data_IF_509109527425
#
_entry.id   IF_509109527425
#
_cell.length_a   1.000
_cell.length_b   1.000
_cell.length_c   1.000
_cell.angle_alpha   90.00
_cell.angle_beta   90.00
_cell.angle_gamma   90.00
#
_symmetry.space_group_name_H-M   'P 1'
#
loop_
_entity.id
_entity.type
_entity.pdbx_description
1 polymer ?
#
# COMPACT_ATOMS: atom_id res chain seq x y z
N UNK A 1 19.30 5.96 12.35
CA UNK A 1 17.89 5.84 12.05
C UNK A 1 17.37 7.13 11.51
N UNK A 2 17.43 8.21 13.07
CA UNK A 2 17.34 9.67 12.92
C UNK A 2 17.17 10.37 11.61
N UNK A 3 18.64 10.24 11.24
CA UNK A 3 18.62 10.77 9.69
C UNK A 3 17.67 9.96 8.92
N UNK A 4 17.02 9.08 9.06
CA UNK A 4 16.33 8.81 7.95
C UNK A 4 14.75 9.46 7.91
N UNK A 5 14.29 9.92 9.08
CA UNK A 5 13.27 10.77 8.84
C UNK A 5 13.28 12.02 7.93
N UNK A 6 14.51 12.48 7.42
CA UNK A 6 14.25 13.40 6.28
C UNK A 6 14.66 13.27 4.97
N UNK A 7 14.75 11.41 4.92
CA UNK A 7 15.01 10.94 3.30
C UNK A 7 13.34 10.87 3.02
N UNK A 8 12.84 10.75 1.42
CA UNK A 8 12.21 11.28 0.77
C UNK A 8 12.22 9.32 0.55
N UNK A 9 10.88 8.53 -0.01
CA UNK A 9 10.91 7.20 -0.48
C UNK A 9 10.31 7.44 -1.75
N UNK A 10 10.94 7.04 -2.55
CA UNK A 10 10.60 7.05 -4.00
C UNK A 10 9.34 6.32 -4.42
N UNK A 11 8.18 6.85 -4.94
CA UNK A 11 7.62 5.64 -5.46
C UNK A 11 7.60 4.68 -6.78
N UNK A 12 7.59 3.34 -7.05
CA UNK A 12 7.58 2.46 -7.68
C UNK A 12 5.67 1.90 -8.16
N UNK A 13 6.06 3.03 -9.22
CA UNK A 13 4.80 3.54 -10.43
C UNK A 13 5.15 3.94 -11.69
N UNK A 14 4.24 3.52 -12.64
CA UNK A 14 4.05 3.25 -13.72
C UNK A 14 2.75 3.84 -14.79
N UNK A 15 2.38 4.03 -15.57
CA UNK A 15 1.38 4.42 -16.29
C UNK A 15 0.68 2.73 -16.31
N UNK A 16 -1.10 3.12 -16.24
CA UNK A 16 -1.61 1.97 -16.30
C UNK A 16 -1.36 0.29 -15.76
N UNK A 17 -0.94 0.50 -14.70
CA UNK A 17 -0.72 -0.40 -13.75
C UNK A 17 -2.48 -1.42 -13.49
N UNK A 18 -2.07 -2.65 -12.99
CA UNK A 18 -3.36 -3.37 -12.72
C UNK A 18 -3.69 -2.93 -11.46
N UNK A 19 -2.79 -3.15 -10.37
CA UNK A 19 -2.35 -2.38 -9.38
C UNK A 19 -1.64 -1.78 -8.79
N UNK A 20 -1.99 -0.49 -7.97
CA UNK A 20 -0.90 0.23 -7.26
C UNK A 20 -1.36 0.34 -5.46
N UNK A 21 -0.62 -0.71 -4.34
CA UNK A 21 -1.22 -0.57 -2.98
C UNK A 21 0.03 0.96 -2.83
N UNK A 22 -0.89 1.28 -1.51
CA UNK A 22 -0.83 2.26 -1.06
C UNK A 22 -0.66 2.14 0.57
N UNK A 23 0.68 2.08 0.70
CA UNK A 23 1.24 2.22 2.17
C UNK A 23 0.42 3.36 2.78
N UNK A 24 0.86 3.52 4.28
CA UNK A 24 0.41 4.40 5.14
C UNK A 24 1.40 5.96 5.10
N UNK A 25 3.01 5.06 5.15
CA UNK A 25 3.92 6.42 5.12
C UNK A 25 5.11 5.54 5.63
N UNK A 26 5.76 5.81 4.77
CA UNK A 26 7.44 4.97 5.10
C UNK A 26 8.20 4.80 6.51
N UNK A 27 7.96 3.53 6.96
CA UNK A 27 8.92 3.45 8.22
C UNK A 27 10.21 4.04 7.91
N UNK A 28 10.93 4.26 9.15
CA UNK A 28 12.49 4.50 9.61
C UNK A 28 13.69 3.29 8.35
N UNK A 29 13.80 2.18 8.60
CA UNK A 29 13.99 1.06 7.99
C UNK A 29 13.70 1.22 6.22
N UNK A 30 12.29 1.57 5.99
CA UNK A 30 12.49 2.18 4.27
C UNK A 30 13.12 3.15 4.05
N UNK A 31 12.63 4.28 4.77
CA UNK A 31 13.29 5.76 4.11
C UNK A 31 15.24 5.53 4.43
N UNK A 32 15.45 4.61 5.27
CA UNK A 32 16.88 4.00 5.21
C UNK A 32 17.18 3.64 4.04
N UNK A 33 16.88 2.45 4.10
CA UNK A 33 17.11 1.94 2.81
C UNK A 33 16.93 2.06 0.87
N UNK A 34 15.85 2.86 0.93
CA UNK A 34 15.10 3.06 -0.50
C UNK A 34 14.08 2.15 -1.04
N UNK A 35 13.82 1.09 0.03
CA UNK A 35 12.97 -0.22 -0.14
C UNK A 35 11.73 0.20 0.68
N UNK A 36 10.47 -0.05 -0.17
CA UNK A 36 9.39 -0.20 0.81
C UNK A 36 8.94 -1.32 1.43
N UNK A 37 8.66 -1.40 2.46
CA UNK A 37 7.93 -2.52 3.60
C UNK A 37 9.75 -2.80 3.98
N UNK A 38 10.15 -2.46 4.08
CA UNK A 38 11.32 -2.84 4.39
C UNK A 38 11.74 -3.11 5.49
N UNK A 39 11.10 -2.85 6.63
CA UNK A 39 11.42 -3.56 7.94
C UNK A 39 11.73 -4.90 8.53
N UNK A 40 12.32 -5.46 8.80
CA UNK A 40 12.56 -6.80 9.04
C UNK A 40 11.27 -7.29 9.51
N UNK A 41 10.77 -8.67 9.18
CA UNK A 41 8.86 -8.79 9.97
C UNK A 41 7.38 -8.27 9.01
N UNK A 42 8.13 -7.44 8.27
CA UNK A 42 6.88 -6.48 7.63
C UNK A 42 6.83 -7.85 6.77
N UNK A 43 4.91 -8.15 6.41
CA UNK A 43 4.36 -8.89 5.91
C UNK A 43 4.06 -8.94 4.42
N UNK A 44 4.08 -7.47 3.86
CA UNK A 44 3.82 -7.00 2.68
C UNK A 44 4.46 -8.00 1.56
N UNK A 45 5.51 -8.03 1.40
CA UNK A 45 6.23 -8.99 0.45
C UNK A 45 5.78 -10.48 0.34
N UNK A 46 6.31 -11.36 1.64
CA UNK A 46 5.16 -12.49 1.66
C UNK A 46 3.62 -12.76 1.72
N UNK A 47 2.82 -11.63 1.61
CA UNK A 47 1.59 -11.66 0.65
C UNK A 47 1.29 -11.61 -0.07
N UNK A 48 2.04 -10.50 -1.15
CA UNK A 48 2.01 -9.96 -2.21
C UNK A 48 2.08 -11.56 -3.07
N UNK A 49 3.27 -12.25 -2.29
CA UNK A 49 3.60 -13.66 -3.25
C UNK A 49 2.42 -14.54 -3.08
N UNK A 50 1.93 -15.11 -1.19
CA UNK A 50 1.01 -15.48 -1.12
C UNK A 50 -0.27 -15.43 -2.13
N UNK A 51 -0.38 -14.51 -1.85
CA UNK A 51 -1.46 -14.29 -3.29
C UNK A 51 -2.03 -13.71 -4.32
N UNK A 52 -0.79 -14.19 -4.92
CA UNK A 52 -0.55 -14.82 -6.33
C UNK A 52 -0.29 -13.78 -7.04
N UNK A 53 0.02 -12.40 -7.12
CA UNK A 53 0.60 -11.21 -7.21
C UNK A 53 2.18 -11.33 -8.19
N UNK A 54 3.05 -12.35 -7.51
CA UNK A 54 4.01 -12.70 -8.02
C UNK A 54 4.42 -14.03 -7.97
N UNK A 55 5.46 -14.78 -9.10
CA UNK A 55 5.45 -16.21 -9.53
C UNK A 55 6.53 -16.40 -7.62
N UNK A 56 7.75 -15.33 -7.09
CA UNK A 56 7.96 -15.69 -6.42
C UNK A 56 8.30 -14.71 -5.11
N UNK A 57 8.58 -15.15 -3.83
CA UNK A 57 8.67 -13.56 -2.95
C UNK A 57 10.01 -13.02 -3.40
N UNK A 58 9.69 -11.69 -3.27
CA UNK A 58 10.45 -10.52 -3.34
C UNK A 58 11.21 -10.16 -2.62
N UNK A 59 12.26 -9.78 -2.36
CA UNK A 59 13.10 -9.50 -1.41
C UNK A 59 12.53 -7.64 -2.02
N UNK A 60 12.46 -7.04 -0.64
CA UNK A 60 12.40 -5.19 -0.58
C UNK A 60 13.43 -4.85 -1.81
N UNK A 61 14.68 -5.11 -1.76
CA UNK A 61 15.56 -4.46 -2.87
C UNK A 61 15.71 -4.46 -4.28
N UNK A 62 14.05 -5.84 -4.57
CA UNK A 62 14.08 -6.02 -5.90
C UNK A 62 12.78 -5.37 -6.13
N UNK A 63 11.96 -4.38 -5.56
CA UNK A 63 10.63 -3.66 -5.77
C UNK A 63 10.73 -3.00 -7.31
N UNK A 64 11.70 -2.94 -7.91
CA UNK A 64 11.88 -2.49 -9.56
C UNK A 64 11.06 -3.42 -10.12
N UNK A 65 11.14 -4.66 -10.00
CA UNK A 65 10.65 -5.45 -10.99
C UNK A 65 9.39 -5.10 -10.44
N UNK A 66 8.05 -4.95 -9.58
CA UNK A 66 6.68 -4.86 -9.55
C UNK A 66 5.81 -4.42 -10.99
N UNK A 67 6.22 -3.30 -11.34
CA UNK A 67 6.28 -2.64 -12.90
C UNK A 67 5.70 -3.94 -13.56
N UNK A 68 6.67 -4.45 -13.59
CA UNK A 68 6.53 -5.73 -15.15
C UNK A 68 5.69 -6.45 -14.34
N UNK A 69 4.95 -7.09 -13.46
CA UNK A 69 3.77 -7.83 -12.96
C UNK A 69 2.89 -6.98 -12.95
N UNK A 70 2.73 -5.46 -13.42
CA UNK A 70 1.78 -5.02 -13.54
C UNK A 70 1.19 -4.36 -11.63
N UNK A 71 2.28 -3.99 -11.52
CA UNK A 71 1.89 -4.03 -9.92
C UNK A 71 3.24 -2.29 -9.57
N UNK A 72 2.32 -1.70 -8.42
CA UNK A 72 3.50 -0.25 -8.20
C UNK A 72 3.07 -0.29 -6.50
N UNK A 73 3.89 0.67 -6.04
CA UNK A 73 3.72 1.19 -4.54
C UNK A 73 4.27 2.32 -4.64
N UNK A 74 2.95 3.21 -3.96
CA UNK A 74 3.34 4.28 -3.18
C UNK A 74 2.91 4.52 -1.44
N UNK A 75 2.52 5.29 -1.34
CA UNK A 75 2.41 6.00 0.18
C UNK A 75 1.14 7.23 0.32
N UNK A 76 0.46 6.91 0.99
CA UNK A 76 -0.47 8.07 1.35
C UNK A 76 0.18 9.47 1.78
N UNK A 77 1.34 9.36 2.75
CA UNK A 77 2.11 10.14 3.69
C UNK A 77 3.66 9.96 3.00
N UNK A 78 4.13 11.25 2.74
CA UNK A 78 5.77 10.81 2.20
C UNK A 78 6.78 11.04 3.00
N UNK A 79 6.19 11.61 4.81
CA UNK A 79 6.84 11.52 5.94
C UNK A 79 7.12 10.42 6.60
N UNK A 80 8.60 9.75 7.01
CA UNK A 80 8.74 8.79 7.51
C UNK A 80 8.47 9.08 8.64
N UNK A 81 8.66 7.90 9.48
CA UNK A 81 7.88 8.23 11.01
C UNK A 81 8.05 6.62 11.39
N UNK A 82 8.65 6.52 12.84
CA UNK A 82 8.61 5.06 13.51
C UNK A 82 7.61 3.95 13.57
N UNK A 83 6.18 4.73 13.89
CA UNK A 83 4.83 4.52 13.68
C UNK A 83 3.93 5.12 12.82
N UNK A 84 2.84 4.36 12.13
CA UNK A 84 2.05 5.30 11.53
C UNK A 84 1.11 6.29 12.43
N UNK A 85 0.67 5.84 13.31
CA UNK A 85 0.26 6.61 14.47
C UNK A 85 0.91 7.94 14.98
N UNK A 86 2.12 8.03 14.57
CA UNK A 86 2.58 9.55 14.49
C UNK A 86 2.18 10.66 14.06
N UNK A 87 1.81 10.28 12.69
CA UNK A 87 0.78 10.96 12.20
C UNK A 87 -0.53 11.46 12.47
N UNK A 88 -0.94 12.63 11.84
CA UNK A 88 -1.71 13.40 12.12
C UNK A 88 -2.86 13.36 11.19
N UNK A 89 -3.86 13.68 11.68
CA UNK A 89 -5.32 13.26 10.79
C UNK A 89 -5.38 14.31 9.40
N UNK A 90 -4.91 15.83 9.89
CA UNK A 90 -4.61 16.59 8.45
C UNK A 90 -3.71 15.69 7.64
N UNK A 91 -2.59 15.18 8.40
CA UNK A 91 -1.32 14.45 6.85
C UNK A 91 -2.12 13.86 6.22
N UNK A 92 -3.16 12.63 7.39
CA UNK A 92 -3.43 11.79 6.18
C UNK A 92 -4.84 12.26 5.13
N UNK A 93 -5.57 13.09 5.77
CA UNK A 93 -6.37 14.38 4.70
C UNK A 93 -5.07 14.87 3.63
N UNK A 94 -4.66 15.38 3.68
CA UNK A 94 -3.86 16.05 2.26
C UNK A 94 -3.21 14.26 1.76
N UNK A 95 -2.38 13.84 2.59
CA UNK A 95 -2.66 12.63 2.04
C UNK A 95 -3.44 11.93 0.58
N UNK A 96 -4.47 12.07 1.49
CA UNK A 96 -5.47 11.55 0.28
C UNK A 96 -5.77 12.47 -0.91
N UNK A 97 -5.55 13.52 -0.51
CA UNK A 97 -5.66 14.61 -1.94
C UNK A 97 -4.65 14.39 -3.22
N UNK A 98 -3.08 14.09 -2.27
CA UNK A 98 -2.46 14.02 -3.27
C UNK A 98 -2.45 12.47 -3.49
N UNK A 99 -2.58 11.79 -3.21
CA UNK A 99 -3.03 10.26 -3.51
C UNK A 99 -3.69 11.04 -5.07
N UNK A 100 -5.07 10.99 -4.56
CA UNK A 100 -6.17 11.42 -5.39
C UNK A 100 -5.48 11.53 -6.97
N UNK A 101 -4.62 12.52 -6.91
CA UNK A 101 -4.06 13.77 -8.08
C UNK A 101 -3.23 12.46 -8.81
N UNK A 102 -2.49 11.74 -8.23
CA UNK A 102 -1.68 10.56 -8.14
C UNK A 102 -2.20 9.60 -8.64
N UNK A 103 -3.35 9.09 -8.59
CA UNK A 103 -3.99 7.61 -9.50
C UNK A 103 -4.95 8.63 -10.76
N UNK A 104 -5.36 10.00 -10.41
CA UNK A 104 -5.72 10.38 -11.85
C UNK A 104 -4.74 10.39 -13.16
N UNK A 105 -3.43 10.69 -12.59
CA UNK A 105 -2.15 10.97 -13.55
C UNK A 105 -1.63 9.57 -14.28
N UNK A 106 -1.64 8.66 -13.13
CA UNK A 106 -1.20 7.21 -13.49
C UNK A 106 -2.11 6.74 -14.16
N UNK A 107 -3.23 6.38 -13.68
CA UNK A 107 -4.20 5.68 -14.05
C UNK A 107 -4.50 4.36 -14.14
N UNK A 108 -4.09 3.72 -12.27
CA UNK A 108 -4.04 2.29 -11.91
C UNK A 108 -5.69 1.70 -12.60
N UNK A 109 -5.60 0.50 -12.63
CA UNK A 109 -6.78 -0.29 -12.83
C UNK A 109 -7.46 -0.35 -11.01
N UNK A 110 -6.77 -0.58 -10.41
CA UNK A 110 -6.94 -0.87 -8.83
C UNK A 110 -6.09 0.11 -8.39
N UNK A 111 -6.81 0.50 -7.22
CA UNK A 111 -5.91 1.08 -5.87
C UNK A 111 -5.92 0.34 -4.31
N UNK A 112 -5.15 -0.40 -3.39
CA UNK A 112 -5.21 -1.32 -2.62
C UNK A 112 -4.62 -0.02 -1.31
N UNK A 113 -5.34 0.26 -0.71
CA UNK A 113 -4.55 0.47 0.30
C UNK A 113 -4.84 0.00 1.65
N UNK A 114 -3.27 -0.39 2.54
CA UNK A 114 -3.00 -1.25 3.45
C UNK A 114 -2.88 -0.76 4.81
N UNK A 115 -4.14 -0.66 4.97
CA UNK A 115 -4.19 -0.03 6.10
C UNK A 115 -5.95 0.79 6.50
N UNK A 116 -6.78 -0.11 7.43
CA UNK A 116 -7.97 0.84 7.40
C UNK A 116 -8.17 1.70 8.22
N UNK A 117 -7.64 2.12 9.38
CA UNK A 117 -7.57 2.95 10.01
C UNK A 117 -6.86 4.46 9.44
N UNK A 118 -5.79 4.54 8.53
CA UNK A 118 -5.77 5.55 8.01
C UNK A 118 -6.35 5.68 6.79
N UNK A 119 -7.07 4.51 5.93
CA UNK A 119 -8.05 5.22 4.65
C UNK A 119 -9.19 5.79 5.78
N UNK A 120 -10.08 5.13 6.42
CA UNK A 120 -11.31 5.78 6.94
C UNK A 120 -10.94 7.18 7.80
N UNK A 121 -9.62 7.58 8.01
CA UNK A 121 -9.40 9.08 8.41
C UNK A 121 -8.76 9.67 7.29
N UNK A 122 -7.94 9.42 6.24
CA UNK A 122 -7.68 10.22 5.17
C UNK A 122 -9.02 10.44 4.11
N UNK A 123 -9.80 9.51 4.10
CA UNK A 123 -11.01 9.45 3.23
C UNK A 123 -12.14 10.00 3.29
N UNK A 124 -12.29 10.59 5.02
CA UNK A 124 -12.96 10.78 5.84
C UNK A 124 -14.91 9.52 5.77
N UNK A 125 -14.15 8.34 5.63
CA UNK A 125 -15.00 6.72 5.58
C UNK A 125 -14.88 6.48 6.86
N UNK A 126 -15.93 6.41 8.17
CA UNK A 126 -15.35 6.51 9.41
C UNK A 126 -15.71 4.78 9.46
N UNK A 127 -16.81 4.48 8.68
CA UNK A 127 -17.90 3.06 8.41
C UNK A 127 -16.77 2.11 7.40
N UNK A 128 -16.00 2.29 7.25
CA UNK A 128 -15.42 1.15 5.97
C UNK A 128 -14.90 0.40 6.70
N UNK A 129 -14.90 -1.26 5.89
CA UNK A 129 -14.26 -2.42 6.27
C UNK A 129 -13.18 -2.70 5.19
N UNK A 130 -12.70 -3.88 4.89
CA UNK A 130 -11.64 -4.30 4.08
C UNK A 130 -12.83 -4.94 3.37
N UNK A 131 -11.43 -4.83 2.33
CA UNK A 131 -12.03 -5.48 0.76
C UNK A 131 -12.71 -4.53 -0.03
N UNK A 132 -13.58 -4.71 -1.57
CA UNK A 132 -13.86 -3.81 -2.40
C UNK A 132 -14.89 -2.51 -1.64
N UNK A 133 -14.55 -1.46 -2.29
CA UNK A 133 -15.01 -0.23 -1.30
C UNK A 133 -15.96 0.53 -2.66
N UNK A 134 -17.05 1.12 -2.22
CA UNK A 134 -18.80 1.73 -2.83
C UNK A 134 -18.28 2.55 -3.85
N UNK A 135 -17.06 3.51 -3.87
CA UNK A 135 -16.52 4.82 -4.29
C UNK A 135 -15.51 4.14 -4.69
N UNK A 136 -15.32 4.78 -6.44
CA UNK A 136 -14.04 4.72 -7.05
C UNK A 136 -13.11 5.67 -6.89
N UNK A 137 -11.85 5.88 -6.83
CA UNK A 137 -10.47 7.13 -6.94
C UNK A 137 -10.03 7.30 -7.74
N UNK A 138 -10.42 8.27 -8.41
CA UNK A 138 -10.04 8.87 -9.59
C UNK A 138 -10.33 8.07 -10.89
N UNK A 139 -11.20 7.50 -11.20
CA UNK A 139 -11.78 6.42 -12.19
C UNK A 139 -11.17 4.69 -11.66
N UNK A 140 -10.53 4.71 -10.65
CA UNK A 140 -9.93 3.27 -10.30
C UNK A 140 -10.74 2.50 -9.23
N UNK A 141 -10.57 1.79 -9.31
CA UNK A 141 -11.54 0.68 -8.29
C UNK A 141 -10.89 0.80 -6.83
N UNK A 142 -11.65 0.56 -5.89
CA UNK A 142 -10.60 0.78 -4.39
C UNK A 142 -10.97 -0.51 -3.73
N UNK A 143 -9.62 -0.90 -3.07
CA UNK A 143 -9.77 -1.80 -2.11
C UNK A 143 -9.47 -1.64 -0.78
N UNK A 144 -9.57 -2.07 0.15
CA UNK A 144 -8.42 -1.82 1.25
C UNK A 144 -8.38 -3.15 1.94
N UNK A 145 -6.87 -3.23 2.37
CA UNK A 145 -6.71 -4.26 3.16
C UNK A 145 -5.90 -4.18 4.21
N UNK A 146 -5.48 -5.38 5.04
CA UNK A 146 -4.95 -4.96 6.53
C UNK A 146 -3.80 -4.67 6.64
N UNK A 147 -3.23 -3.64 7.26
CA UNK A 147 -2.15 -3.19 7.53
C UNK A 147 -0.50 -4.68 7.39
N UNK A 148 0.19 -4.66 6.54
CA UNK A 148 1.30 -5.61 6.75
C UNK A 148 2.19 -5.74 7.85
N UNK A 149 2.18 -4.70 9.07
CA UNK A 149 2.92 -4.96 9.68
C UNK A 149 3.06 -6.12 10.60
N UNK A 150 4.34 -6.69 10.63
CA UNK A 150 4.33 -7.93 11.34
C UNK A 150 3.86 -7.87 12.86
N UNK A 151 3.75 -6.52 13.48
CA UNK A 151 3.17 -6.04 14.97
C UNK A 151 1.81 -6.01 14.95
N UNK A 152 0.82 -6.11 13.44
CA UNK A 152 -0.61 -6.41 13.65
C UNK A 152 -0.75 -7.75 13.96
N UNK A 153 -1.64 -7.88 15.17
CA UNK A 153 -2.12 -9.19 15.90
C UNK A 153 -3.43 -9.52 15.75
N UNK A 154 -4.23 -9.24 14.87
CA UNK A 154 -5.44 -9.81 14.10
C UNK A 154 -5.24 -10.30 12.62
N UNK A 155 -4.20 -10.35 12.33
CA UNK A 155 -3.70 -11.14 10.82
C UNK A 155 -2.62 -12.14 11.15
N UNK A 156 -2.40 -13.09 10.97
CA UNK A 156 -1.42 -14.34 10.52
C UNK A 156 -0.60 -13.85 9.42
N UNK A 157 0.27 -14.70 9.10
CA UNK A 157 0.84 -14.37 7.51
C UNK A 157 -0.19 -15.10 6.68
N UNK A 158 -0.66 -15.98 6.91
CA UNK A 158 -2.12 -17.22 6.32
C UNK A 158 -3.19 -16.58 5.85
N UNK A 159 -3.75 -15.55 6.89
CA UNK A 159 -4.87 -14.41 6.99
C UNK A 159 -4.84 -13.61 5.81
N UNK A 160 -3.30 -12.93 6.41
CA UNK A 160 -3.03 -11.58 5.32
C UNK A 160 -2.77 -11.97 3.58
N UNK A 161 -2.07 -13.31 3.94
CA UNK A 161 -2.07 -13.50 2.32
C UNK A 161 -3.78 -13.78 1.88
N UNK A 162 -4.42 -14.73 2.34
CA UNK A 162 -5.94 -14.99 2.30
C UNK A 162 -6.53 -13.84 1.72
N UNK A 163 -6.51 -12.56 2.55
CA UNK A 163 -6.78 -11.08 2.00
C UNK A 163 -6.12 -10.64 0.76
N UNK A 164 -5.13 -10.70 0.44
CA UNK A 164 -4.38 -10.37 -1.21
C UNK A 164 -5.03 -11.14 -1.83
N UNK A 165 -5.36 -12.67 -1.68
CA UNK A 165 -5.51 -13.69 -2.45
C UNK A 165 -7.03 -13.02 -2.89
N UNK A 166 -7.81 -12.79 -1.95
CA UNK A 166 -9.04 -11.81 -2.49
C UNK A 166 -9.39 -10.69 -4.12
N UNK A 167 -8.23 -9.57 -3.71
CA UNK A 167 -7.83 -8.41 -4.48
C UNK A 167 -7.20 -9.60 -5.71
N UNK A 168 -6.70 -10.15 -5.72
CA UNK A 168 -6.20 -10.74 -6.76
C UNK A 168 -7.30 -11.43 -7.65
N UNK A 169 -7.94 -12.36 -7.13
CA UNK A 169 -9.22 -12.83 -7.62
C UNK A 169 -10.18 -11.65 -8.73
N UNK A 170 -10.50 -10.69 -7.75
CA UNK A 170 -11.40 -9.60 -8.03
C UNK A 170 -10.60 -8.53 -9.61
N UNK A 171 -9.14 -8.56 -9.04
CA UNK A 171 -8.50 -8.08 -10.37
C UNK A 171 -8.63 -8.77 -11.35
N UNK A 172 -8.34 -10.04 -11.69
CA UNK A 172 -8.37 -11.18 -12.62
C UNK A 172 -9.92 -11.14 -13.49
N UNK A 173 -10.94 -10.79 -12.33
CA UNK A 173 -12.39 -10.89 -12.93
C UNK A 173 -12.60 -10.13 -13.80
N UNK A 174 -12.29 -8.85 -13.68
CA UNK A 174 -12.07 -7.73 -14.15
C UNK A 174 -11.28 -6.90 -15.74
N UNK A 175 -10.50 -8.05 -15.65
CA UNK A 175 -9.04 -8.43 -17.11
C UNK A 175 -9.95 -8.35 -18.29
#
# INVERSE_FOLDING_TARGET
>A
MAAAADRTLPDVIAPGLDVLFVGINPGLWSAATGWHFARPGNRFWPALHRGGFTPRQLHPSEQDELPGYGLGVTNMVARASARADELSAAELVDGATVLTAKVSHYRPRWVAVVGVTAYRIGFARPKATFGPQPQPLAGARLWVLPNPSGLNAHFTPDTLGAAFAELRAAVRATE
#
